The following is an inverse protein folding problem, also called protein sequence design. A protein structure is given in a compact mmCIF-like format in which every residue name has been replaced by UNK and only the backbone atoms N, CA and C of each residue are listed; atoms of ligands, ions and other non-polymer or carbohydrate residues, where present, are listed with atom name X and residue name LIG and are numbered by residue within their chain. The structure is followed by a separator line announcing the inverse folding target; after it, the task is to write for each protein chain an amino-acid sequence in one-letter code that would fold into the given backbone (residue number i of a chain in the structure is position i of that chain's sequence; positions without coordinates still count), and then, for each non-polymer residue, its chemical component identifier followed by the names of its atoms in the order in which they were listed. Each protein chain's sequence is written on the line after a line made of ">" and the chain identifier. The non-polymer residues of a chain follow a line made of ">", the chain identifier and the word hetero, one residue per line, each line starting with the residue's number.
data_IF_399515433359
#
_entry.id   IF_399515433359
#
_cell.length_a   1.000
_cell.length_b   1.000
_cell.length_c   1.000
_cell.angle_alpha   90.00
_cell.angle_beta   90.00
_cell.angle_gamma   90.00
#
_symmetry.space_group_name_H-M   'P 1'
#
loop_
_entity.id
_entity.type
_entity.pdbx_description
1 polymer ?
#
# COMPACT_ATOMS: atom_id res chain seq x y z
N UNK A 1 16.63 22.86 -2.69
CA UNK A 1 17.29 21.88 -3.08
C UNK A 1 18.39 22.70 -4.05
N UNK A 2 17.93 23.18 -5.04
CA UNK A 2 18.87 24.08 -6.23
C UNK A 2 20.13 25.13 -5.13
N UNK A 3 19.14 25.54 -4.24
CA UNK A 3 20.03 26.55 -3.82
C UNK A 3 21.31 25.87 -2.76
N UNK A 4 21.52 24.44 -2.41
CA UNK A 4 22.02 24.01 -1.65
C UNK A 4 23.78 23.03 -2.73
N UNK A 5 22.77 23.27 -4.10
CA UNK A 5 23.37 22.04 -4.80
C UNK A 5 24.16 22.86 -6.01
N UNK A 6 23.75 24.09 -6.15
CA UNK A 6 24.30 25.10 -7.26
C UNK A 6 24.49 24.59 -8.77
N UNK A 7 23.37 23.85 -8.93
CA UNK A 7 23.10 22.68 -9.93
C UNK A 7 21.69 23.21 -10.19
N UNK A 8 20.78 23.48 -11.75
CA UNK A 8 19.93 23.42 -12.02
C UNK A 8 19.07 22.04 -11.28
N UNK A 9 17.49 22.04 -11.26
CA UNK A 9 17.04 20.71 -10.82
C UNK A 9 16.65 20.46 -12.38
N UNK A 10 16.46 19.56 -12.83
CA UNK A 10 16.09 18.61 -13.67
C UNK A 10 14.61 18.67 -13.69
N UNK A 11 14.31 18.54 -15.13
CA UNK A 11 12.52 18.15 -14.90
C UNK A 11 11.56 17.67 -13.62
N UNK A 12 10.69 17.99 -13.32
CA UNK A 12 10.36 17.22 -12.38
C UNK A 12 9.06 16.20 -12.99
N UNK A 13 9.24 15.04 -12.20
CA UNK A 13 9.00 14.02 -12.63
C UNK A 13 7.63 13.85 -12.30
N UNK A 14 6.29 13.95 -12.89
CA UNK A 14 4.92 13.94 -12.38
C UNK A 14 4.09 13.32 -13.20
N UNK A 15 3.10 12.57 -12.27
CA UNK A 15 1.79 12.30 -13.09
C UNK A 15 0.70 12.63 -12.88
N UNK A 16 -0.29 12.18 -12.88
CA UNK A 16 -1.96 12.68 -12.50
C UNK A 16 -1.97 13.22 -11.04
N UNK A 17 -2.61 13.92 -11.00
CA UNK A 17 -2.94 14.78 -9.46
C UNK A 17 -3.85 13.78 -8.56
N UNK A 18 -4.45 13.34 -8.71
CA UNK A 18 -5.97 12.50 -8.70
C UNK A 18 -6.06 11.02 -8.92
N UNK A 19 -6.87 10.27 -8.19
CA UNK A 19 -7.02 8.72 -8.19
C UNK A 19 -5.39 8.05 -8.45
N UNK A 20 -4.31 8.46 -7.87
CA UNK A 20 -2.46 8.04 -8.19
C UNK A 20 -2.40 6.89 -7.08
N UNK A 21 -3.34 7.34 -5.83
CA UNK A 21 -2.62 6.46 -4.52
C UNK A 21 -3.05 5.15 -4.45
N UNK A 22 -1.99 3.94 -4.15
CA UNK A 22 -2.86 2.90 -4.61
C UNK A 22 -2.35 1.62 -3.09
N UNK A 23 -2.21 2.44 -2.48
CA UNK A 23 -2.11 2.23 -0.61
C UNK A 23 -2.19 3.21 -0.02
N UNK A 24 -3.33 3.16 1.15
CA UNK A 24 -3.85 3.80 2.24
C UNK A 24 -3.55 2.65 3.70
N UNK A 25 -3.16 3.11 4.63
CA UNK A 25 -3.15 2.95 5.84
C UNK A 25 -4.00 3.64 6.66
N UNK A 26 -5.11 3.54 7.02
CA UNK A 26 -6.34 3.83 8.41
C UNK A 26 -6.30 4.00 9.61
N UNK A 27 -6.00 4.74 10.01
CA UNK A 27 -5.81 4.36 12.15
C UNK A 27 -7.04 4.53 11.84
N UNK A 28 -7.77 3.63 13.06
CA UNK A 28 -8.73 3.04 13.65
C UNK A 28 -8.97 3.41 14.83
N UNK A 29 -10.17 4.24 15.48
CA UNK A 29 -10.34 4.42 16.48
C UNK A 29 -11.99 4.47 17.07
N UNK A 30 -12.27 3.84 18.31
CA UNK A 30 -13.17 3.24 18.25
C UNK A 30 -14.28 4.76 19.64
N UNK A 31 -14.98 5.37 19.01
CA UNK A 31 -15.67 6.77 20.42
C UNK A 31 -16.88 6.24 21.01
N UNK A 32 -16.64 5.89 22.58
CA UNK A 32 -16.93 5.26 23.28
C UNK A 32 -18.58 6.05 23.59
N UNK A 33 -18.82 7.27 23.28
CA UNK A 33 -19.72 7.93 23.62
C UNK A 33 -20.63 8.20 22.43
N UNK A 34 -20.40 8.07 21.25
CA UNK A 34 -21.23 7.87 19.99
C UNK A 34 -21.53 5.87 19.19
N UNK A 35 -20.49 5.82 19.97
CA UNK A 35 -20.59 4.11 19.85
C UNK A 35 -19.88 4.05 18.06
N UNK A 36 -19.54 5.24 18.09
CA UNK A 36 -18.85 5.01 16.16
C UNK A 36 -17.26 4.54 16.15
N UNK A 37 -17.19 3.86 14.71
CA UNK A 37 -15.66 3.77 14.44
C UNK A 37 -15.30 5.22 13.42
N UNK A 38 -14.13 5.84 14.04
CA UNK A 38 -13.76 6.85 13.15
C UNK A 38 -12.37 5.73 12.41
N UNK A 39 -12.56 6.24 11.07
CA UNK A 39 -11.52 5.13 10.31
C UNK A 39 -10.87 6.65 9.32
N UNK A 40 -9.35 6.98 9.19
CA UNK A 40 -8.46 7.86 8.67
C UNK A 40 -7.54 8.19 9.10
N UNK A 41 -7.00 9.45 8.75
CA UNK A 41 -5.09 9.42 8.73
C UNK A 41 -5.18 10.25 10.23
N UNK A 42 -4.31 9.87 10.61
CA UNK A 42 -3.65 10.92 11.88
C UNK A 42 -2.98 12.45 12.06
N UNK A 43 -3.87 13.33 12.37
CA UNK A 43 -3.29 14.83 12.17
C UNK A 43 -1.66 14.58 12.24
N UNK A 44 -0.92 15.83 11.80
CA UNK A 44 0.35 16.11 12.48
C UNK A 44 0.50 16.30 13.59
N UNK A 45 1.80 15.64 14.28
CA UNK A 45 2.06 16.20 15.48
C UNK A 45 1.42 15.62 16.42
N UNK A 46 0.20 14.80 16.15
CA UNK A 46 -1.21 14.42 17.34
C UNK A 46 -1.51 12.61 16.82
N UNK A 47 -1.72 12.36 18.45
CA UNK A 47 -3.01 10.95 18.26
C UNK A 47 -4.41 11.01 17.55
N UNK A 48 -4.64 12.28 17.18
CA UNK A 48 -5.91 12.49 16.80
C UNK A 48 -6.08 11.93 15.57
N UNK A 49 -7.57 11.58 15.31
CA UNK A 49 -7.65 11.07 13.47
C UNK A 49 -8.74 11.67 12.67
N UNK A 50 -8.30 12.73 11.88
CA UNK A 50 -9.26 13.25 11.34
C UNK A 50 -9.68 11.93 9.89
N UNK A 51 -10.99 12.37 10.71
CA UNK A 51 -12.45 10.79 10.15
C UNK A 51 -12.45 11.18 8.82
N UNK A 52 -11.64 10.03 7.43
CA UNK A 52 -11.88 9.97 6.02
C UNK A 52 -13.02 9.42 5.12
N UNK A 53 -13.77 10.08 4.65
CA UNK A 53 -15.17 9.67 4.30
C UNK A 53 -14.61 9.51 2.53
N UNK A 54 -13.85 10.13 2.06
CA UNK A 54 -13.89 10.44 1.08
C UNK A 54 -11.77 10.39 0.64
N UNK A 55 -11.53 10.10 -0.38
CA UNK A 55 -9.84 10.62 -0.62
C UNK A 55 -9.46 10.02 -1.80
N UNK A 56 -9.98 11.98 -2.77
CA UNK A 56 -9.91 11.57 -4.11
C UNK A 56 -8.43 11.46 -4.64
N UNK A 57 -7.37 11.08 -3.34
CA UNK A 57 -5.82 10.71 -4.71
C UNK A 57 -5.92 9.34 -4.30
N UNK A 58 -7.04 8.54 -3.87
CA UNK A 58 -6.51 7.18 -3.98
C UNK A 58 -7.47 6.84 -5.39
N UNK A 59 -6.82 5.38 -5.83
CA UNK A 59 -7.18 4.80 -7.04
C UNK A 59 -8.55 4.74 -6.76
N UNK A 60 -9.89 4.54 -8.05
CA UNK A 60 -10.85 4.38 -7.73
C UNK A 60 -11.45 3.15 -6.88
N UNK A 61 -10.70 2.43 -7.09
CA UNK A 61 -10.94 0.96 -6.70
C UNK A 61 -10.93 1.27 -5.06
N UNK A 62 -9.83 1.38 -4.15
CA UNK A 62 -10.02 1.84 -3.35
C UNK A 62 -10.76 2.70 -2.53
N UNK A 63 -11.06 3.98 -2.98
CA UNK A 63 -11.73 5.03 -2.99
C UNK A 63 -13.35 4.79 -2.16
N UNK A 64 -13.97 3.88 -3.23
CA UNK A 64 -15.25 2.83 -3.54
C UNK A 64 -15.55 2.14 -2.16
N UNK A 65 -14.08 1.50 -2.02
CA UNK A 65 -14.38 1.24 -0.54
C UNK A 65 -14.47 0.93 0.96
N UNK A 66 -13.80 2.43 0.70
CA UNK A 66 -13.83 3.17 2.08
C UNK A 66 -14.98 3.36 3.09
N UNK A 67 -16.31 3.87 2.48
CA UNK A 67 -17.54 3.67 3.00
C UNK A 67 -18.04 2.01 3.41
N UNK A 68 -17.59 1.51 2.95
CA UNK A 68 -18.25 -0.51 2.64
C UNK A 68 -17.28 -0.91 3.86
N UNK A 69 -16.18 -0.85 3.62
CA UNK A 69 -14.84 -1.07 5.14
C UNK A 69 -15.18 -1.02 6.48
N UNK A 70 -15.54 0.82 6.51
CA UNK A 70 -15.93 1.56 7.65
C UNK A 70 -17.70 0.59 8.18
N UNK A 71 -18.18 0.61 7.56
CA UNK A 71 -19.58 -0.20 7.99
C UNK A 71 -19.23 -1.48 8.01
N UNK A 72 -18.45 -2.46 7.76
CA UNK A 72 -17.92 -3.89 7.91
C UNK A 72 -17.38 -3.82 9.24
N UNK A 73 -16.27 -3.02 9.49
CA UNK A 73 -15.31 -2.76 10.59
C UNK A 73 -16.25 -2.22 11.80
N UNK A 74 -17.12 -1.30 11.38
CA UNK A 74 -18.48 -0.85 12.51
C UNK A 74 -19.15 -1.86 12.99
N UNK A 75 -19.39 -3.33 12.13
CA UNK A 75 -20.27 -3.96 12.76
C UNK A 75 -19.87 -5.13 13.56
N UNK A 76 -17.83 -5.02 13.93
CA UNK A 76 -17.56 -5.94 14.49
C UNK A 76 -18.01 -5.83 16.37
N UNK A 77 -17.58 -7.04 16.70
CA UNK A 77 -17.99 -6.98 18.47
C UNK A 77 -16.70 -6.78 18.73
N UNK A 78 -14.95 -6.83 17.74
CA UNK A 78 -13.92 -6.69 18.64
C UNK A 78 -13.48 -5.23 18.08
N UNK A 79 -14.59 -4.30 17.44
CA UNK A 79 -14.45 -2.45 17.00
C UNK A 79 -13.27 -2.04 17.82
N UNK A 80 -13.23 -2.07 19.23
CA UNK A 80 -12.80 -1.15 20.05
C UNK A 80 -11.06 -1.68 20.32
N UNK A 81 -11.24 -2.94 19.43
CA UNK A 81 -9.70 -3.35 19.46
C UNK A 81 -9.23 -3.00 18.30
N UNK A 82 -9.56 -2.62 17.21
CA UNK A 82 -9.00 -2.62 15.45
C UNK A 82 -8.17 -1.07 15.93
N UNK A 83 -7.36 -1.51 15.47
CA UNK A 83 -5.65 -0.73 15.43
C UNK A 83 -5.63 0.27 14.05
N UNK A 84 -5.87 -0.34 12.90
CA UNK A 84 -5.76 0.14 11.42
C UNK A 84 -5.93 -0.77 10.69
N UNK A 85 -6.43 -0.21 9.58
CA UNK A 85 -6.79 -1.16 8.37
C UNK A 85 -5.67 -0.31 6.90
N UNK A 86 -4.93 -1.42 6.20
CA UNK A 86 -4.20 -1.39 5.07
C UNK A 86 -5.15 -1.73 4.08
N UNK A 87 -5.28 -0.50 3.05
CA UNK A 87 -6.27 -1.04 1.80
C UNK A 87 -4.94 -0.79 0.52
N UNK A 88 -4.63 -1.97 -0.41
CA UNK A 88 -3.56 -1.82 -1.17
C UNK A 88 -4.57 -2.35 -2.70
N UNK A 89 -4.06 -1.87 -3.75
CA UNK A 89 -4.54 -2.19 -5.16
C UNK A 89 -3.29 -2.40 -5.53
N UNK A 90 -3.18 -3.72 -5.98
CA UNK A 90 -2.42 -4.10 -6.70
C UNK A 90 -2.51 -4.45 -7.73
N UNK A 91 -1.51 -5.04 -9.25
CA UNK A 91 -2.14 -5.53 -10.30
C UNK A 91 -2.96 -6.95 -10.04
N UNK A 92 -2.53 -8.23 -9.24
CA UNK A 92 -3.43 -9.19 -8.98
C UNK A 92 -4.38 -8.72 -8.39
N UNK A 93 -5.09 -8.01 -7.44
CA UNK A 93 -6.40 -7.47 -7.48
C UNK A 93 -6.45 -6.36 -5.96
N UNK A 94 -7.05 -6.18 -4.95
CA UNK A 94 -7.17 -5.39 -4.27
C UNK A 94 -6.87 -6.39 -2.71
N UNK A 95 -5.98 -6.15 -1.82
CA UNK A 95 -5.73 -6.32 -0.32
C UNK A 95 -6.21 -5.63 0.57
N UNK A 96 -6.91 -6.25 1.31
CA UNK A 96 -6.98 -5.58 2.81
C UNK A 96 -6.03 -5.96 3.81
N UNK A 97 -5.61 -5.36 4.88
CA UNK A 97 -5.11 -6.09 6.48
C UNK A 97 -5.39 -5.23 7.21
N UNK A 98 -6.34 -6.08 8.27
CA UNK A 98 -6.66 -5.33 9.51
C UNK A 98 -5.98 -5.81 10.66
N UNK A 99 -5.17 -4.45 11.55
CA UNK A 99 -4.34 -4.68 12.61
C UNK A 99 -5.55 -4.40 13.70
N UNK A 100 -5.38 -5.51 14.76
CA UNK A 100 -6.14 -6.05 15.67
C UNK A 100 -5.63 -6.33 16.96
N UNK A 101 -5.77 -5.87 17.98
CA UNK A 101 -5.36 -5.28 19.40
C UNK A 101 -6.12 -6.98 20.32
N UNK A 102 -6.25 -7.57 19.70
CA UNK A 102 -6.95 -8.65 21.08
C UNK A 102 -7.80 -9.98 19.75
N UNK A 103 -8.11 -11.12 20.46
CA UNK A 103 -8.21 -12.04 19.18
C UNK A 103 -9.49 -11.66 19.14
N UNK A 104 -10.04 -11.92 17.82
CA UNK A 104 -11.09 -11.85 16.93
C UNK A 104 -12.22 -13.13 17.32
N UNK A 105 -13.42 -12.98 17.52
CA UNK A 105 -14.61 -14.31 17.88
C UNK A 105 -14.92 -14.68 16.53
N UNK A 106 -15.17 -16.05 16.26
CA UNK A 106 -15.63 -16.58 15.41
C UNK A 106 -16.83 -15.84 14.18
N UNK A 107 -17.60 -15.00 14.91
CA UNK A 107 -18.48 -14.47 14.45
C UNK A 107 -17.76 -13.25 13.69
N UNK A 108 -17.01 -12.55 14.31
CA UNK A 108 -16.30 -11.46 13.35
C UNK A 108 -15.19 -11.78 12.37
N UNK A 109 -14.50 -13.12 12.86
CA UNK A 109 -14.05 -13.66 11.29
C UNK A 109 -14.91 -13.80 10.10
N UNK A 110 -15.95 -14.59 10.70
CA UNK A 110 -16.75 -14.82 9.36
C UNK A 110 -17.44 -13.98 8.89
N UNK A 111 -17.57 -12.17 9.18
CA UNK A 111 -18.32 -11.14 8.92
C UNK A 111 -17.20 -11.09 7.90
N UNK A 112 -16.02 -10.89 8.23
CA UNK A 112 -14.57 -10.13 7.77
C UNK A 112 -14.30 -11.16 6.54
N UNK A 113 -14.76 -12.68 6.24
CA UNK A 113 -14.65 -13.26 5.45
C UNK A 113 -15.70 -13.10 4.44
N UNK A 114 -16.72 -13.20 4.69
CA UNK A 114 -18.17 -12.59 3.90
C UNK A 114 -17.64 -11.47 3.08
N UNK A 115 -17.86 -10.21 3.95
CA UNK A 115 -16.76 -9.32 3.00
C UNK A 115 -16.14 -9.29 2.32
N UNK A 116 -14.48 -9.95 2.65
CA UNK A 116 -13.79 -10.20 1.56
C UNK A 116 -14.22 -10.64 0.89
N UNK A 117 -15.15 -11.84 0.32
CA UNK A 117 -15.43 -12.43 -0.60
C UNK A 117 -16.37 -11.75 -1.57
N UNK A 118 -17.32 -11.02 -0.75
CA UNK A 118 -18.10 -10.14 -1.52
C UNK A 118 -17.85 -8.97 -2.44
N UNK A 119 -16.40 -8.81 -1.81
CA UNK A 119 -16.09 -7.52 -2.53
C UNK A 119 -15.02 -7.40 -3.30
N UNK A 120 -14.25 -9.43 -3.18
CA UNK A 120 -13.55 -9.57 -3.71
C UNK A 120 -11.81 -9.20 -3.33
N UNK A 121 -11.79 -9.16 -2.19
CA UNK A 121 -10.43 -8.56 -1.31
C UNK A 121 -9.89 -10.13 -1.07
N UNK A 122 -8.55 -10.14 -1.02
CA UNK A 122 -7.87 -10.82 -0.70
C UNK A 122 -7.39 -10.19 0.94
N UNK A 123 -8.20 -11.09 2.21
CA UNK A 123 -7.66 -10.59 3.50
C UNK A 123 -6.86 -11.01 4.28
N UNK A 124 -6.07 -10.44 4.81
CA UNK A 124 -4.80 -10.46 5.62
C UNK A 124 -5.46 -9.88 7.62
N UNK A 125 -5.06 -10.56 8.45
CA UNK A 125 -5.17 -10.10 9.32
C UNK A 125 -3.52 -9.95 10.17
N UNK A 126 -3.34 -8.59 10.64
CA UNK A 126 -2.29 -8.67 11.83
C UNK A 126 -2.43 -8.55 13.15
N UNK A 127 -2.58 -9.79 14.31
CA UNK A 127 -2.60 -9.65 15.49
C UNK A 127 -1.28 -8.66 16.10
N UNK A 128 -0.14 -8.79 15.42
CA UNK A 128 0.79 -7.81 16.00
C UNK A 128 1.87 -7.39 14.93
N UNK A 129 3.13 -6.73 14.95
CA UNK A 129 3.77 -6.06 14.28
C UNK A 129 4.29 -7.71 13.47
N UNK A 130 4.44 -8.52 14.00
CA UNK A 130 5.25 -9.88 13.44
C UNK A 130 4.20 -10.63 12.42
N UNK A 131 2.90 -10.92 12.84
CA UNK A 131 2.39 -11.89 12.60
C UNK A 131 1.14 -11.52 11.51
N UNK A 132 1.71 -12.27 10.51
CA UNK A 132 0.69 -12.00 9.58
C UNK A 132 -0.22 -12.93 8.79
N UNK A 133 -1.60 -13.16 9.12
CA UNK A 133 -2.56 -14.07 9.25
C UNK A 133 -3.04 -14.15 7.73
N UNK A 134 -2.80 -14.93 6.61
CA UNK A 134 -3.62 -14.64 5.12
C UNK A 134 -4.69 -15.72 5.33
N UNK A 135 -5.74 -15.01 5.37
CA UNK A 135 -7.27 -15.76 5.34
C UNK A 135 -7.92 -15.58 4.18
N UNK A 136 -7.54 -15.18 3.31
CA UNK A 136 -7.89 -15.31 1.60
C UNK A 136 -7.03 -14.88 0.98
N UNK A 137 -6.70 -14.90 -0.48
CA UNK A 137 -5.71 -14.96 -1.15
C UNK A 137 -4.65 -15.42 -1.64
N UNK A 138 -3.46 -15.33 -2.99
CA UNK A 138 -2.53 -15.65 -2.72
C UNK A 138 -1.64 -14.61 -2.73
N UNK A 139 -0.32 -14.93 -2.93
CA UNK A 139 0.88 -13.89 -2.78
C UNK A 139 1.12 -12.54 -3.86
N UNK A 140 0.26 -11.19 -3.44
CA UNK A 140 0.32 -10.29 -4.41
C UNK A 140 1.24 -9.97 -5.40
N UNK A 141 0.90 -9.15 -6.78
CA UNK A 141 2.02 -8.70 -7.27
C UNK A 141 1.29 -7.41 -7.77
N UNK A 142 2.26 -6.93 -8.46
CA UNK A 142 2.41 -5.82 -9.64
C UNK A 142 3.05 -5.65 -10.77
N UNK A 143 2.83 -4.97 -11.32
CA UNK A 143 3.52 -4.98 -12.92
C UNK A 143 4.12 -3.71 -12.70
N UNK A 144 5.52 -3.70 -12.80
CA UNK A 144 6.60 -2.84 -13.11
C UNK A 144 7.28 -2.93 -14.37
N UNK A 145 6.88 -1.92 -15.69
CA UNK A 145 7.89 -2.25 -16.78
C UNK A 145 7.95 -3.42 -17.69
N UNK A 146 6.77 -3.87 -17.73
CA UNK A 146 6.52 -5.30 -18.06
C UNK A 146 7.32 -6.43 -17.29
N UNK A 147 7.40 -6.12 -15.67
CA UNK A 147 8.03 -7.33 -14.52
C UNK A 147 6.80 -7.38 -13.69
N UNK A 148 6.68 -8.63 -13.74
CA UNK A 148 5.82 -8.95 -12.27
C UNK A 148 6.86 -9.23 -11.32
N UNK A 149 6.35 -8.44 -9.81
CA UNK A 149 6.69 -8.02 -8.84
C UNK A 149 5.98 -8.88 -7.78
N UNK A 150 6.53 -10.00 -7.28
CA UNK A 150 5.55 -10.28 -5.99
C UNK A 150 5.94 -9.53 -4.78
N UNK A 151 5.14 -9.18 -3.89
CA UNK A 151 5.37 -8.89 -2.45
C UNK A 151 4.58 -9.05 -1.57
N UNK A 152 5.25 -9.17 -0.40
CA UNK A 152 4.41 -9.28 0.79
C UNK A 152 3.94 -8.16 0.92
N UNK A 153 2.64 -8.60 1.80
CA UNK A 153 1.31 -7.10 2.13
C UNK A 153 2.50 -6.37 3.00
N UNK A 154 3.17 -6.66 3.86
CA UNK A 154 4.09 -5.65 4.78
C UNK A 154 5.15 -4.89 4.10
N UNK A 155 5.46 -5.55 2.71
CA UNK A 155 6.25 -4.77 2.21
C UNK A 155 6.43 -3.18 1.29
N UNK A 156 7.09 -2.54 1.21
CA UNK A 156 6.91 -1.48 1.03
C UNK A 156 7.16 -1.16 -0.37
N UNK A 157 5.46 -0.66 -0.97
CA UNK A 157 5.80 -0.34 -2.61
C UNK A 157 5.36 1.11 -2.76
N UNK A 158 6.03 1.94 -3.69
CA UNK A 158 5.45 2.92 -4.36
C UNK A 158 4.05 3.18 -4.77
N UNK A 159 3.56 3.97 -3.58
CA UNK A 159 2.24 4.39 -3.23
C UNK A 159 2.01 5.23 -4.84
N UNK A 160 2.44 5.84 -5.61
CA UNK A 160 1.92 6.26 -7.21
C UNK A 160 2.93 5.17 -8.63
N UNK A 161 2.06 4.47 -9.34
CA UNK A 161 2.35 3.33 -9.72
C UNK A 161 2.93 4.22 -11.41
N UNK A 162 2.18 5.36 -11.62
CA UNK A 162 2.73 6.14 -13.00
C UNK A 162 3.92 6.72 -12.52
N UNK A 163 4.00 7.91 -11.22
CA UNK A 163 5.39 8.39 -10.77
C UNK A 163 6.57 7.47 -11.10
N UNK A 164 6.70 6.30 -10.14
CA UNK A 164 7.15 5.11 -10.03
C UNK A 164 7.96 4.86 -11.28
N UNK A 165 6.85 4.24 -12.14
CA UNK A 165 7.29 3.92 -13.87
C UNK A 165 8.19 5.03 -14.70
N UNK A 166 7.67 6.12 -14.27
CA UNK A 166 8.59 7.37 -14.96
C UNK A 166 10.03 7.52 -14.15
N UNK A 167 9.68 7.58 -13.13
CA UNK A 167 11.21 7.15 -11.84
C UNK A 167 12.06 6.02 -12.13
N UNK A 168 11.86 4.95 -12.64
CA UNK A 168 12.70 3.80 -13.51
C UNK A 168 12.99 4.13 -14.57
N UNK A 169 11.98 4.08 -15.53
CA UNK A 169 12.65 4.55 -16.65
C UNK A 169 13.56 5.68 -16.87
N UNK A 170 13.70 6.88 -16.41
CA UNK A 170 14.67 7.62 -16.02
C UNK A 170 15.64 7.19 -15.55
N UNK A 171 15.73 6.74 -14.64
CA UNK A 171 16.88 6.14 -13.79
C UNK A 171 17.97 5.27 -14.49
N UNK A 172 17.05 4.17 -15.76
CA UNK A 172 17.87 3.16 -16.54
C UNK A 172 18.56 4.19 -17.96
N UNK A 173 17.50 5.38 -18.06
CA UNK A 173 18.44 6.25 -19.00
C UNK A 173 19.66 7.01 -18.86
N UNK A 174 19.42 7.44 -17.39
CA UNK A 174 20.51 8.00 -17.27
C UNK A 174 21.69 7.22 -16.24
N UNK A 175 21.55 6.00 -16.00
CA UNK A 175 22.92 4.64 -15.96
C UNK A 175 23.41 4.72 -17.32
N UNK A 176 22.62 4.22 -18.38
CA UNK A 176 23.27 4.11 -19.42
C UNK A 176 23.70 2.74 -19.69
N UNK A 177 23.36 1.34 -18.88
CA UNK A 177 24.07 0.57 -18.35
C UNK A 177 23.89 -0.40 -19.50
N UNK A 178 25.08 -0.89 -19.78
CA UNK A 178 25.84 -1.86 -21.08
C UNK A 178 25.55 -3.20 -20.69
N UNK A 179 25.73 -4.17 -21.81
CA UNK A 179 25.66 -5.50 -21.93
C UNK A 179 26.45 -5.72 -20.83
N UNK A 180 27.70 -5.75 -20.90
CA UNK A 180 28.75 -5.96 -20.00
C UNK A 180 29.13 -5.45 -18.78
N UNK A 181 28.34 -4.72 -18.34
CA UNK A 181 28.46 -3.09 -16.87
C UNK A 181 28.16 -4.69 -15.77
N UNK A 182 28.56 -4.64 -14.85
CA UNK A 182 28.16 -5.48 -13.32
C UNK A 182 27.81 -3.68 -12.53
N UNK A 183 26.49 -3.69 -12.25
CA UNK A 183 25.70 -3.08 -10.97
C UNK A 183 25.76 -3.24 -9.76
N UNK A 184 25.47 -2.28 -9.06
CA UNK A 184 25.66 -2.50 -7.52
C UNK A 184 24.35 -1.80 -7.20
N UNK A 185 22.69 -2.62 -6.41
CA UNK A 185 21.63 -1.97 -6.47
C UNK A 185 21.58 -2.26 -4.91
N UNK A 186 22.17 -0.91 -3.80
CA UNK A 186 22.09 -0.76 -2.81
C UNK A 186 20.74 -0.40 -1.81
N UNK A 187 20.07 -1.39 -0.84
CA UNK A 187 18.99 -0.98 -0.65
C UNK A 187 17.69 -1.62 -1.41
N UNK A 188 17.81 -2.78 -2.61
CA UNK A 188 17.29 -2.58 -3.56
C UNK A 188 15.87 -3.36 -3.00
N UNK A 189 15.14 -3.01 -2.03
CA UNK A 189 13.84 -3.76 -1.33
C UNK A 189 13.80 -5.06 -2.41
N UNK A 190 12.27 -4.97 -3.02
CA UNK A 190 11.96 -6.38 -3.50
C UNK A 190 11.91 -5.85 -5.24
N UNK A 191 12.98 -5.35 -5.28
CA UNK A 191 14.03 -5.36 -6.76
C UNK A 191 13.51 -4.27 -7.99
N UNK A 192 12.78 -3.12 -7.58
CA UNK A 192 11.78 -1.99 -8.42
C UNK A 192 12.96 -1.56 -9.53
N UNK A 193 14.47 -1.59 -9.04
CA UNK A 193 15.55 -1.11 -10.20
C UNK A 193 16.39 -2.09 -10.26
N UNK A 194 16.37 -3.23 -9.60
CA UNK A 194 17.45 -4.44 -9.83
C UNK A 194 16.96 -5.31 -10.48
N UNK A 195 15.65 -4.71 -11.03
CA UNK A 195 15.05 -6.51 -12.06
C UNK A 195 15.20 -5.71 -13.50
N UNK A 196 14.72 -4.26 -13.38
CA UNK A 196 14.79 -3.55 -15.01
C UNK A 196 16.13 -3.54 -15.49
N UNK A 197 17.68 -3.07 -14.50
CA UNK A 197 18.68 -3.07 -14.49
C UNK A 197 19.07 -4.33 -14.88
N UNK A 198 18.46 -5.61 -14.52
CA UNK A 198 19.31 -7.43 -14.37
C UNK A 198 18.87 -7.40 -16.04
N UNK A 199 18.08 -6.73 -16.51
CA UNK A 199 17.89 -7.01 -18.30
C UNK A 199 18.57 -6.37 -19.21
N UNK A 200 19.62 -5.63 -18.75
CA UNK A 200 20.60 -4.43 -19.52
C UNK A 200 21.94 -5.40 -19.14
N UNK A 201 22.24 -5.41 -17.99
CA UNK A 201 23.44 -5.46 -17.31
C UNK A 201 24.08 -7.19 -17.42
N UNK A 202 25.39 -7.50 -17.51
CA UNK A 202 26.10 -8.74 -17.09
C UNK A 202 25.56 -9.13 -15.89
N UNK A 203 25.24 -8.20 -15.00
CA UNK A 203 25.15 -8.82 -13.67
C UNK A 203 24.55 -8.19 -12.40
N UNK A 204 23.77 -7.50 -11.61
CA UNK A 204 23.61 -6.72 -10.64
C UNK A 204 22.99 -7.77 -9.30
N UNK A 205 24.22 -7.05 -8.41
CA UNK A 205 23.94 -7.71 -6.99
C UNK A 205 23.67 -6.02 -6.07
#
# INVERSE_FOLDING_TARGET
>A
LARLMKHEVSEVIADVPWGYRRRARLSLNYLPKTQQLQMGFRKAGSSDIVDVKQCPILVPQLEALLPKVRACLGSLQAMRHLGHVELVQATSGTLMILRHTAPLSSADREKLERFSHSEGLDLYLAPDSEILETVSGEMPWYDSNGLRLTFSPRDFIQVNAGVNQKMVARALEWLDVQPEDRVLDLFCGMGNFTLPLAKQAASVV
#
